data_IF_338371151651
#
_entry.id   IF_338371151651
#
_cell.length_a   1.000
_cell.length_b   1.000
_cell.length_c   1.000
_cell.angle_alpha   90.00
_cell.angle_beta   90.00
_cell.angle_gamma   90.00
#
_symmetry.space_group_name_H-M   'P 1'
#
loop_
_entity.id
_entity.type
_entity.pdbx_description
1 polymer ?
#
# COMPACT_ATOMS: atom_id res chain seq x y z
N UNK A 1 13.89 3.84 9.98
CA UNK A 1 13.67 5.34 9.56
C UNK A 1 13.02 5.72 10.72
N UNK A 2 11.56 5.81 10.33
CA UNK A 2 10.48 6.24 11.22
C UNK A 2 11.15 6.52 12.67
N UNK A 3 11.44 5.31 13.43
CA UNK A 3 11.93 5.36 15.11
C UNK A 3 12.82 5.81 15.42
N UNK A 4 13.73 6.21 14.66
CA UNK A 4 15.24 7.10 14.59
C UNK A 4 14.60 8.15 14.37
N UNK A 5 13.82 8.35 13.68
CA UNK A 5 13.66 10.08 13.35
C UNK A 5 13.00 10.25 14.58
N UNK A 6 11.89 10.06 15.34
CA UNK A 6 11.37 9.84 16.23
C UNK A 6 12.12 10.59 17.73
N UNK A 7 13.19 9.72 17.69
CA UNK A 7 13.90 9.30 19.12
C UNK A 7 15.16 10.62 18.37
N UNK A 8 15.12 10.98 17.38
CA UNK A 8 16.23 12.67 16.81
C UNK A 8 17.40 12.25 16.41
N UNK A 9 17.57 10.51 16.04
CA UNK A 9 18.46 9.99 15.21
C UNK A 9 18.45 10.38 13.93
N UNK A 10 19.02 11.45 13.55
CA UNK A 10 18.37 11.76 12.13
C UNK A 10 19.15 11.43 10.87
N UNK A 11 20.08 11.23 11.01
CA UNK A 11 21.42 10.69 10.04
C UNK A 11 21.11 9.45 10.11
N UNK A 12 21.27 8.58 11.38
CA UNK A 12 20.81 7.09 10.84
C UNK A 12 19.22 7.05 10.37
N UNK A 13 18.60 7.80 10.55
CA UNK A 13 16.85 7.76 10.11
C UNK A 13 16.91 8.26 8.55
N UNK A 14 17.24 8.82 8.39
CA UNK A 14 17.93 8.90 6.55
C UNK A 14 18.71 7.64 5.76
N UNK A 15 19.52 6.83 6.13
CA UNK A 15 20.36 6.25 6.06
C UNK A 15 19.28 4.82 5.46
N UNK A 16 18.12 4.86 6.69
CA UNK A 16 17.41 3.75 6.18
C UNK A 16 15.99 3.79 5.88
N UNK A 17 16.00 5.23 5.14
CA UNK A 17 15.45 5.86 4.33
C UNK A 17 15.49 5.24 3.00
N UNK A 18 16.84 5.82 2.77
CA UNK A 18 17.18 5.64 1.65
C UNK A 18 17.52 4.10 1.02
N UNK A 19 18.20 3.16 2.18
CA UNK A 19 17.89 1.64 1.63
C UNK A 19 16.73 1.17 1.39
N UNK A 20 15.85 1.36 2.10
CA UNK A 20 13.85 1.29 2.06
C UNK A 20 13.55 1.94 0.37
N UNK A 21 14.24 3.03 0.01
CA UNK A 21 13.97 3.99 -1.23
C UNK A 21 14.60 2.39 -2.71
N UNK A 22 15.58 2.72 -2.08
CA UNK A 22 16.59 1.53 -3.13
C UNK A 22 16.26 0.26 -3.19
N UNK A 23 15.62 -0.55 -2.53
CA UNK A 23 14.88 -1.34 -2.33
C UNK A 23 13.49 -1.24 -3.38
N UNK A 24 12.82 -0.44 -2.88
CA UNK A 24 11.40 0.03 -3.09
C UNK A 24 11.66 0.14 -5.14
N UNK A 25 12.46 0.75 -5.42
CA UNK A 25 12.52 1.19 -6.62
C UNK A 25 13.27 0.06 -7.65
N UNK A 26 13.61 -0.73 -7.14
CA UNK A 26 14.25 -2.16 -7.41
C UNK A 26 13.07 -3.44 -7.50
N UNK A 27 12.11 -3.30 -6.16
CA UNK A 27 11.21 -4.03 -6.47
C UNK A 27 10.53 -4.62 -7.27
N UNK A 28 10.29 -5.77 -7.97
CA UNK A 28 9.52 -6.35 -8.88
C UNK A 28 8.67 -6.44 -8.90
N UNK A 29 7.94 -7.17 -7.80
CA UNK A 29 6.50 -7.40 -6.92
C UNK A 29 5.55 -6.54 -7.01
N UNK A 30 4.51 -7.05 -6.89
CA UNK A 30 3.16 -6.64 -6.83
C UNK A 30 3.27 -5.61 -5.74
N UNK A 31 4.51 -5.51 -4.52
CA UNK A 31 4.16 -4.35 -3.43
C UNK A 31 5.31 -3.04 -3.57
N UNK A 32 5.73 -3.48 -5.51
CA UNK A 32 7.08 -1.57 -5.57
C UNK A 32 5.81 -0.34 -5.41
N UNK A 33 4.66 -0.63 -6.12
CA UNK A 33 3.65 0.95 -5.57
C UNK A 33 3.13 1.25 -4.76
N UNK A 34 2.87 0.17 -3.48
CA UNK A 34 2.63 0.23 -2.50
C UNK A 34 3.88 0.48 -1.27
N UNK A 35 5.15 0.46 -1.45
CA UNK A 35 6.41 0.78 -1.16
C UNK A 35 6.52 1.99 -0.93
N UNK A 36 6.94 2.05 -2.46
CA UNK A 36 7.00 3.57 -3.27
C UNK A 36 6.08 4.62 -2.40
N UNK A 37 4.71 4.61 -2.56
CA UNK A 37 3.55 5.47 -1.69
C UNK A 37 3.74 5.77 -0.17
N UNK A 38 4.27 4.59 0.40
CA UNK A 38 4.68 4.47 1.51
C UNK A 38 6.29 5.88 2.16
N UNK A 39 6.91 5.36 1.30
CA UNK A 39 8.31 6.20 1.11
C UNK A 39 7.82 7.62 1.36
N UNK A 40 7.15 8.26 -0.27
CA UNK A 40 7.16 9.00 -0.44
C UNK A 40 6.01 9.77 0.35
N UNK A 41 5.05 9.32 0.71
CA UNK A 41 4.22 9.92 1.86
C UNK A 41 4.14 10.29 2.99
N UNK A 42 5.54 9.78 3.99
CA UNK A 42 6.64 9.49 4.71
C UNK A 42 7.50 11.02 4.71
N UNK A 43 7.88 11.18 3.33
CA UNK A 43 9.09 12.18 2.76
C UNK A 43 7.99 13.37 2.99
N UNK A 44 6.47 13.28 2.49
CA UNK A 44 5.56 14.96 2.73
C UNK A 44 5.24 14.83 1.27
N UNK A 45 5.76 14.02 -0.16
CA UNK A 45 5.32 13.90 -0.79
C UNK A 45 4.19 13.43 -1.68
N UNK A 46 2.80 14.51 -1.03
CA UNK A 46 1.90 13.26 -0.82
C UNK A 46 1.13 13.43 -2.66
N UNK A 47 1.51 14.07 -3.34
CA UNK A 47 0.85 13.65 -4.97
C UNK A 47 1.60 12.27 -5.37
N UNK A 48 2.90 11.92 -5.01
CA UNK A 48 3.78 10.80 -5.88
C UNK A 48 3.08 9.35 -4.69
N UNK A 49 3.08 9.86 -3.53
CA UNK A 49 2.48 8.60 -2.90
C UNK A 49 0.84 8.43 -3.66
N UNK A 50 0.43 9.55 -3.63
CA UNK A 50 -0.98 8.74 -3.84
C UNK A 50 -1.04 8.16 -5.76
N UNK A 51 0.34 9.12 -6.60
CA UNK A 51 0.24 7.88 -7.60
C UNK A 51 1.11 7.28 -7.53
N UNK A 52 1.55 6.72 -6.89
CA UNK A 52 2.15 5.22 -6.16
C UNK A 52 1.20 4.17 -5.67
N UNK A 53 0.34 4.77 -4.70
CA UNK A 53 -1.11 4.25 -3.87
C UNK A 53 -2.04 3.76 -5.35
N UNK A 54 -2.20 4.53 -6.07
CA UNK A 54 -2.94 4.45 -7.67
C UNK A 54 -2.65 3.06 -8.14
N UNK A 55 -1.12 3.34 -8.69
CA UNK A 55 -0.57 2.45 -9.22
C UNK A 55 -0.43 0.81 -8.78
N UNK A 56 -0.56 1.00 -7.34
CA UNK A 56 -0.71 -0.44 -6.72
C UNK A 56 -2.22 -0.78 -6.65
N UNK A 57 -2.90 0.08 -7.01
CA UNK A 57 -4.18 0.04 -7.00
C UNK A 57 -5.02 -0.83 -8.18
N UNK A 58 -4.02 -0.83 -9.39
CA UNK A 58 -4.49 -1.25 -10.28
C UNK A 58 -3.59 -3.00 -10.29
N UNK A 59 -3.38 -3.30 -9.54
CA UNK A 59 -3.32 -4.83 -9.50
C UNK A 59 -4.28 -5.96 -9.46
N UNK A 60 -4.25 -6.87 -9.30
CA UNK A 60 -5.20 -7.87 -8.55
C UNK A 60 -4.92 -8.78 -7.67
N UNK A 61 -5.98 -9.66 -7.39
CA UNK A 61 -5.39 -10.78 -6.42
C UNK A 61 -4.87 -10.45 -5.33
N UNK A 62 -4.76 -9.28 -4.37
CA UNK A 62 -4.80 -8.87 -3.39
C UNK A 62 -4.89 -9.72 -2.60
N UNK A 63 -3.40 -9.91 -1.67
CA UNK A 63 -3.33 -11.05 -0.34
C UNK A 63 -4.83 -10.48 0.19
N UNK A 64 -5.53 -11.47 1.42
CA UNK A 64 -6.45 -11.12 2.23
C UNK A 64 -6.00 -10.35 3.66
N UNK A 65 -4.82 -10.67 3.62
CA UNK A 65 -3.93 -9.78 4.77
C UNK A 65 -4.05 -8.31 4.36
N UNK A 66 -3.94 -8.07 3.27
CA UNK A 66 -3.37 -6.41 2.78
C UNK A 66 -4.71 -6.09 2.95
N UNK A 67 -6.04 -6.59 2.93
CA UNK A 67 -7.56 -5.98 2.63
C UNK A 67 -7.80 -6.16 4.12
N UNK A 68 -7.25 -6.89 4.97
CA UNK A 68 -7.70 -7.00 6.24
C UNK A 68 -6.95 -5.56 7.08
N UNK A 69 -6.48 -5.27 6.04
CA UNK A 69 -5.16 -3.66 7.15
C UNK A 69 -5.67 -2.33 6.18
N UNK A 70 -6.03 -2.55 5.29
CA UNK A 70 -6.53 -1.10 4.55
C UNK A 70 -7.18 -0.68 5.51
N UNK A 71 -6.25 0.84 5.57
CA UNK A 71 -7.37 2.16 6.42
C UNK A 71 -6.97 1.90 8.17
N UNK A 72 -6.01 0.63 8.50
CA UNK A 72 -5.44 0.69 9.64
C UNK A 72 -4.45 1.49 9.18
N UNK A 73 -4.20 2.55 10.89
CA UNK A 73 -3.17 3.85 11.30
C UNK A 73 -1.83 3.26 10.54
N UNK A 74 -1.56 3.50 9.50
CA UNK A 74 -0.44 3.19 9.35
C UNK A 74 0.75 4.30 9.58
N UNK A 75 1.79 4.76 10.02
CA UNK A 75 2.31 6.43 10.42
C UNK A 75 3.14 6.50 8.97
N UNK A 76 3.26 6.06 8.47
CA UNK A 76 4.37 6.38 6.81
C UNK A 76 2.71 7.17 6.08
N UNK A 77 1.56 6.80 6.49
CA UNK A 77 0.67 7.71 5.52
C UNK A 77 0.09 8.44 6.30
N UNK A 78 0.16 8.95 7.08
CA UNK A 78 -0.52 10.24 8.05
C UNK A 78 -0.96 10.91 7.76
N UNK A 79 -0.33 11.68 6.23
CA UNK A 79 -0.59 13.08 5.81
C UNK A 79 -1.37 13.08 4.67
N UNK A 80 -1.51 11.53 4.17
CA UNK A 80 -2.60 11.02 2.67
C UNK A 80 -3.55 10.27 3.32
N UNK A 81 -4.01 9.86 4.50
CA UNK A 81 -4.90 8.92 4.62
C UNK A 81 -6.15 9.44 5.00
N UNK A 82 -6.32 10.62 5.54
CA UNK A 82 -7.24 11.44 5.17
C UNK A 82 -7.41 12.08 4.06
N UNK A 83 -7.22 12.06 2.57
CA UNK A 83 -7.32 12.63 1.16
C UNK A 83 -8.56 12.12 1.11
N UNK A 84 -9.01 12.54 -0.09
CA UNK A 84 -9.99 11.80 -0.57
C UNK A 84 -9.93 11.01 -1.58
N UNK A 85 -9.12 11.37 -2.24
CA UNK A 85 -8.15 11.01 -3.52
C UNK A 85 -7.43 9.38 -2.63
N UNK A 86 -6.92 9.59 -1.83
CA UNK A 86 -6.19 8.48 -1.50
C UNK A 86 -7.12 7.40 -0.63
N UNK A 87 -8.18 7.90 0.09
CA UNK A 87 -9.44 7.01 0.85
C UNK A 87 -10.41 6.42 -0.23
N UNK A 88 -10.47 7.10 -1.74
CA UNK A 88 -10.88 6.90 -3.62
C UNK A 88 -10.35 5.26 -3.48
N UNK A 89 -8.95 5.73 -3.47
CA UNK A 89 -8.20 4.45 -4.57
C UNK A 89 -8.08 3.10 -2.91
N UNK A 90 -8.11 3.52 -1.83
CA UNK A 90 -8.47 1.80 -0.55
C UNK A 90 -9.58 1.51 -1.12
N UNK A 91 -11.10 2.14 -1.04
CA UNK A 91 -12.03 1.75 -1.55
C UNK A 91 -11.99 1.06 -2.90
N UNK A 92 -11.13 1.50 -3.93
CA UNK A 92 -11.31 0.60 -5.04
C UNK A 92 -10.56 -0.84 -5.10
N UNK A 93 -9.32 -0.78 -4.33
CA UNK A 93 -8.58 -2.09 -3.76
C UNK A 93 -9.93 -2.75 -3.32
N UNK A 94 -10.72 -2.63 -1.89
CA UNK A 94 -11.44 -3.27 -1.07
C UNK A 94 -12.57 -3.77 -2.20
N UNK A 95 -13.31 -2.95 -3.15
CA UNK A 95 -14.12 -3.36 -4.25
C UNK A 95 -13.35 -4.54 -5.26
N UNK A 96 -12.37 -4.51 -5.90
CA UNK A 96 -11.81 -5.12 -6.61
C UNK A 96 -11.58 -6.70 -6.20
N UNK A 97 -11.02 -6.38 -4.83
CA UNK A 97 -10.54 -7.71 -3.85
C UNK A 97 -12.06 -8.55 -3.73
N UNK A 98 -13.07 -8.14 -3.28
CA UNK A 98 -14.05 -8.91 -3.03
C UNK A 98 -15.14 -9.79 -4.48
N UNK A 99 -15.14 -8.16 -5.18
CA UNK A 99 -15.45 -8.94 -6.67
C UNK A 99 -15.09 -10.25 -7.03
N UNK A 100 -13.46 -10.40 -7.06
CA UNK A 100 -12.80 -11.26 -7.72
C UNK A 100 -12.73 -12.60 -6.60
N UNK A 101 -12.91 -12.43 -5.69
CA UNK A 101 -13.53 -13.56 -4.37
C UNK A 101 -14.65 -14.10 -4.88
N UNK A 102 -15.87 -13.19 -5.14
CA UNK A 102 -17.24 -13.68 -5.17
C UNK A 102 -16.87 -14.99 -6.83
N UNK A 103 -16.47 -14.07 -7.51
CA UNK A 103 -16.38 -15.02 -8.60
C UNK A 103 -15.51 -15.86 -8.76
N UNK A 104 -14.19 -15.77 -7.46
CA UNK A 104 -13.52 -17.59 -7.22
C UNK A 104 -14.42 -18.61 -6.78
N UNK A 105 -15.47 -17.66 -5.48
CA UNK A 105 -16.30 -18.36 -5.04
C UNK A 105 -17.39 -19.39 -6.05
N UNK A 106 -17.80 -18.76 -6.62
CA UNK A 106 -18.81 -18.97 -7.25
C UNK A 106 -18.89 -20.19 -8.76
N UNK A 107 -17.62 -19.77 -9.18
CA UNK A 107 -16.35 -21.05 -9.68
C UNK A 107 -16.46 -22.20 -9.19
N UNK A 108 -15.65 -21.75 -7.69
CA UNK A 108 -15.72 -23.18 -6.84
C UNK A 108 -17.28 -24.20 -6.69
N UNK A 109 -18.32 -23.67 -6.31
CA UNK A 109 -19.43 -23.65 -6.48
C UNK A 109 -20.11 -24.99 -7.65
N UNK A 110 -19.68 -24.21 -8.89
CA UNK A 110 -20.19 -24.82 -10.26
C UNK A 110 -19.36 -26.02 -9.89
N UNK A 111 -18.38 -25.72 -9.77
CA UNK A 111 -17.18 -26.93 -10.01
C UNK A 111 -17.40 -28.16 -9.08
N UNK A 112 -18.20 -28.52 -7.69
CA UNK A 112 -18.41 -29.05 -6.76
C UNK A 112 -17.02 -29.10 -5.89
N UNK A 113 -16.44 -27.58 -5.58
CA UNK A 113 -15.08 -27.59 -4.96
C UNK A 113 -15.34 -26.89 -3.59
N UNK A 114 -16.42 -26.67 -3.28
CA UNK A 114 -17.42 -25.79 -2.45
C UNK A 114 -18.63 -25.82 -2.15
#
# INVERSE_FOLDING_TARGET
>A
GLILSELGMTEESEVYFQEYLEFAENDQSIYRGLSLAGYYSYMGNTEKAIEYMDQFSQQEKYPYWYVLFLGMDDPLFENVDDLPEFQKILREIDVKFWKYHKQIKDSLKEKGLL
#
